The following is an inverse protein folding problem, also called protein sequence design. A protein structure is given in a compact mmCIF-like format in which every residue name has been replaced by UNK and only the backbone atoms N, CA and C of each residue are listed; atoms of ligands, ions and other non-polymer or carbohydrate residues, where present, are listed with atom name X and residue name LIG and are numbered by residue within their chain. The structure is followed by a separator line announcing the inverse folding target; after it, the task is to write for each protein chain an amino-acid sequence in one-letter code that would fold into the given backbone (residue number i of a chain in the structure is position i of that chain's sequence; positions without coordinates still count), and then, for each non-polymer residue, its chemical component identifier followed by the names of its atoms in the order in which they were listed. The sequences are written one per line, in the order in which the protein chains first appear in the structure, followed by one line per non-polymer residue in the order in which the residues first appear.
data_IF_949720300650
#
_entry.id   IF_949720300650
#
_cell.length_a   1.000
_cell.length_b   1.000
_cell.length_c   1.000
_cell.angle_alpha   90.00
_cell.angle_beta   90.00
_cell.angle_gamma   90.00
#
_symmetry.space_group_name_H-M   'P 1'
#
loop_
_entity.id
_entity.type
_entity.pdbx_description
1 polymer ?
#
# COMPACT_ATOMS: atom_id res chain seq x y z
N UNK A 1 -26.28 44.58 -12.22
CA UNK A 1 -27.31 44.10 -12.58
C UNK A 1 -27.53 42.65 -12.91
N UNK A 2 -27.01 42.79 -14.46
CA UNK A 2 -27.17 41.51 -14.88
C UNK A 2 -26.34 40.42 -14.46
N UNK A 3 -25.13 40.28 -13.58
CA UNK A 3 -24.25 39.37 -13.60
C UNK A 3 -24.39 38.94 -11.81
N UNK A 4 -25.15 39.61 -10.87
CA UNK A 4 -25.32 39.07 -9.72
C UNK A 4 -26.51 38.59 -9.94
N UNK A 5 -27.97 38.73 -10.68
CA UNK A 5 -28.97 38.51 -10.20
C UNK A 5 -28.27 36.27 -11.45
N UNK A 6 -27.73 36.11 -11.96
CA UNK A 6 -26.78 35.10 -13.00
C UNK A 6 -26.39 34.29 -11.43
N UNK A 7 -25.71 34.98 -10.23
CA UNK A 7 -24.87 34.36 -9.36
C UNK A 7 -26.27 33.94 -8.49
N UNK A 8 -27.10 34.59 -7.84
CA UNK A 8 -27.93 34.09 -7.69
C UNK A 8 -28.66 33.01 -8.11
N UNK A 9 -29.37 33.01 -9.34
CA UNK A 9 -30.11 31.78 -9.45
C UNK A 9 -29.26 30.20 -9.43
N UNK A 10 -28.13 30.36 -9.73
CA UNK A 10 -26.76 29.52 -9.91
C UNK A 10 -26.74 29.06 -8.26
N UNK A 11 -26.59 30.39 -7.39
CA UNK A 11 -26.97 29.40 -5.79
C UNK A 11 -27.87 29.55 -5.34
N UNK A 12 -29.23 29.42 -5.74
CA UNK A 12 -30.13 28.60 -5.31
C UNK A 12 -30.58 27.49 -5.93
N UNK A 13 -30.06 27.19 -7.71
CA UNK A 13 -30.08 26.11 -8.42
C UNK A 13 -29.09 24.79 -7.37
N UNK A 14 -28.07 25.24 -6.97
CA UNK A 14 -27.28 24.56 -5.84
C UNK A 14 -27.66 24.32 -4.75
N UNK A 15 -27.93 25.24 -3.95
CA UNK A 15 -29.07 24.97 -2.53
C UNK A 15 -30.12 24.22 -2.79
N UNK A 16 -30.78 24.44 -3.78
CA UNK A 16 -32.21 23.50 -4.03
C UNK A 16 -32.14 22.13 -4.49
N UNK A 17 -30.60 21.53 -4.90
CA UNK A 17 -30.07 20.26 -5.47
C UNK A 17 -29.32 19.75 -4.29
N UNK A 18 -28.50 20.46 -3.35
CA UNK A 18 -27.88 19.74 -1.99
C UNK A 18 -28.84 19.85 -1.19
N UNK A 19 -30.12 20.50 -1.05
CA UNK A 19 -31.44 20.32 -0.12
C UNK A 19 -32.40 18.47 -0.42
N UNK A 20 -32.09 18.39 -1.91
CA UNK A 20 -32.61 17.12 -2.28
C UNK A 20 -32.16 16.35 -1.84
N UNK A 21 -30.69 16.20 -1.59
CA UNK A 21 -29.96 14.98 -1.50
C UNK A 21 -29.61 14.99 0.23
N UNK A 22 -29.73 15.76 0.80
CA UNK A 22 -30.17 16.08 1.91
C UNK A 22 -31.61 15.84 2.46
N UNK A 23 -31.62 14.53 2.47
CA UNK A 23 -32.67 13.15 3.13
C UNK A 23 -32.25 12.99 4.15
N UNK A 24 -32.26 13.16 5.32
CA UNK A 24 -31.37 12.57 6.59
C UNK A 24 -31.73 10.93 6.64
N UNK A 25 -31.10 10.20 6.11
CA UNK A 25 -30.82 8.73 5.95
C UNK A 25 -31.42 8.01 7.27
N UNK A 26 -33.14 8.20 7.23
CA UNK A 26 -33.27 7.15 8.46
C UNK A 26 -32.62 6.16 8.91
N UNK A 27 -32.23 6.17 10.60
CA UNK A 27 -30.71 5.09 10.83
C UNK A 27 -31.27 3.86 10.13
N UNK A 28 -30.41 3.80 9.32
CA UNK A 28 -29.82 2.63 8.96
C UNK A 28 -28.84 1.74 9.84
N UNK A 29 -29.52 0.56 10.55
CA UNK A 29 -28.62 -0.06 10.51
C UNK A 29 -27.63 -0.79 9.69
N UNK A 30 -26.51 -0.43 9.97
CA UNK A 30 -25.54 -1.14 8.98
C UNK A 30 -25.90 -2.87 8.71
N UNK A 31 -26.38 -2.93 7.37
CA UNK A 31 -26.76 -3.86 7.01
C UNK A 31 -25.49 -4.95 7.25
N UNK A 32 -25.63 -6.12 8.47
CA UNK A 32 -24.67 -6.95 8.58
C UNK A 32 -23.98 -7.43 7.36
N UNK A 33 -22.99 -7.30 6.96
CA UNK A 33 -22.16 -7.90 5.64
C UNK A 33 -22.93 -9.09 5.51
N UNK A 34 -23.27 -9.79 4.58
CA UNK A 34 -23.20 -11.53 4.41
C UNK A 34 -21.80 -11.68 4.34
N UNK A 35 -21.67 -12.59 5.12
CA UNK A 35 -20.69 -12.92 5.59
C UNK A 35 -20.29 -13.77 4.35
N UNK A 36 -19.48 -13.43 3.79
CA UNK A 36 -18.66 -14.87 2.54
C UNK A 36 -18.50 -15.85 3.94
N UNK A 37 -19.02 -16.82 3.56
CA UNK A 37 -18.62 -18.11 4.55
C UNK A 37 -16.75 -18.29 4.12
N UNK A 38 -16.05 -18.08 5.31
CA UNK A 38 -14.92 -17.65 5.77
C UNK A 38 -14.81 -18.82 6.25
N UNK A 39 -14.49 -20.21 6.52
CA UNK A 39 -13.84 -20.77 7.15
C UNK A 39 -13.60 -20.33 9.17
N UNK A 40 -15.37 -20.29 9.32
CA UNK A 40 -14.98 -19.96 10.66
C UNK A 40 -14.54 -21.34 11.41
N UNK A 41 -13.60 -21.20 12.20
CA UNK A 41 -13.23 -22.37 13.10
C UNK A 41 -14.30 -22.65 14.38
N UNK A 42 -15.38 -22.10 14.75
CA UNK A 42 -16.08 -22.10 15.41
C UNK A 42 -15.66 -21.13 16.87
N UNK A 43 -15.27 -20.18 16.77
CA UNK A 43 -14.29 -19.45 17.98
C UNK A 43 -14.85 -18.10 17.87
N UNK A 44 -15.77 -17.74 16.73
CA UNK A 44 -15.87 -16.19 16.59
C UNK A 44 -14.96 -15.40 16.21
N UNK A 45 -13.94 -15.49 15.99
CA UNK A 45 -12.92 -14.59 15.43
C UNK A 45 -12.18 -15.07 14.06
N UNK A 46 -12.71 -13.60 13.19
CA UNK A 46 -12.31 -14.31 11.74
C UNK A 46 -10.22 -14.22 11.74
N UNK A 47 -9.52 -14.99 11.41
CA UNK A 47 -8.28 -14.95 10.93
C UNK A 47 -8.69 -13.97 9.86
N UNK A 48 -7.73 -12.76 9.82
CA UNK A 48 -7.79 -11.68 8.75
C UNK A 48 -6.68 -12.46 7.57
N UNK A 49 -6.17 -13.05 8.09
CA UNK A 49 -4.76 -13.49 7.19
C UNK A 49 -5.37 -14.91 5.98
N UNK A 50 -6.72 -15.58 6.53
CA UNK A 50 -6.94 -16.55 5.49
C UNK A 50 -8.03 -15.85 4.70
N UNK A 51 -8.57 -14.56 4.54
CA UNK A 51 -9.43 -13.92 3.48
C UNK A 51 -8.87 -13.16 2.40
N UNK A 52 -9.60 -14.20 1.68
CA UNK A 52 -9.02 -13.60 -0.04
C UNK A 52 -9.38 -11.98 -0.22
N UNK A 53 -8.45 -11.26 0.04
CA UNK A 53 -8.84 -9.57 -0.18
C UNK A 53 -8.67 -9.28 -2.39
N UNK A 54 -8.59 -9.98 -2.58
CA UNK A 54 -9.07 -9.60 -3.84
C UNK A 54 -10.24 -10.01 -4.69
N UNK A 55 -11.04 -10.88 -3.38
CA UNK A 55 -12.96 -11.41 -3.66
C UNK A 55 -13.74 -10.62 -2.63
N UNK A 56 -13.11 -9.91 -1.64
CA UNK A 56 -13.79 -9.25 -0.85
C UNK A 56 -14.06 -7.30 -0.58
N UNK A 57 -15.11 -7.29 -0.79
CA UNK A 57 -15.87 -6.13 -1.20
C UNK A 57 -16.96 -5.43 -0.11
N UNK A 58 -16.06 -4.67 0.74
CA UNK A 58 -16.60 -3.93 1.55
C UNK A 58 -17.86 -3.00 1.21
N UNK A 59 -17.74 -2.17 -0.10
CA UNK A 59 -18.42 -1.40 -0.49
C UNK A 59 -19.97 -2.12 -0.36
N UNK A 60 -21.06 -1.01 0.32
CA UNK A 60 -22.54 -1.73 0.38
C UNK A 60 -23.04 -1.39 -1.03
N UNK A 61 -23.90 -2.32 -2.23
CA UNK A 61 -24.69 -1.35 -3.28
C UNK A 61 -23.88 -0.55 -4.46
N UNK A 62 -22.47 -1.15 -4.32
CA UNK A 62 -22.19 -0.37 -5.73
C UNK A 62 -22.55 -0.76 -6.96
N UNK A 63 -22.62 0.45 -7.54
CA UNK A 63 -23.57 0.69 -8.67
C UNK A 63 -23.49 0.06 -9.77
N UNK A 64 -21.49 -0.40 -10.05
CA UNK A 64 -20.90 -1.16 -10.96
C UNK A 64 -20.10 -2.57 -10.00
N UNK A 65 -21.03 -3.40 -9.32
CA UNK A 65 -19.99 -4.47 -8.67
C UNK A 65 -19.20 -5.07 -10.00
N UNK A 66 -19.63 -5.86 -10.74
CA UNK A 66 -18.68 -6.28 -11.61
C UNK A 66 -17.57 -5.63 -11.78
N UNK A 67 -17.50 -4.33 -12.18
CA UNK A 67 -16.24 -3.65 -12.73
C UNK A 67 -15.27 -2.99 -11.22
N UNK A 68 -16.02 -3.45 -10.19
CA UNK A 68 -14.96 -3.20 -8.48
C UNK A 68 -14.31 -4.79 -8.46
N UNK A 69 -15.50 -5.52 -9.15
CA UNK A 69 -14.33 -7.25 -8.89
C UNK A 69 -13.52 -7.32 -10.01
N UNK A 70 -13.71 -6.96 -11.05
CA UNK A 70 -12.62 -6.92 -12.05
C UNK A 70 -11.42 -6.17 -11.38
N UNK A 71 -11.79 -4.45 -11.32
CA UNK A 71 -10.60 -3.59 -11.04
C UNK A 71 -9.63 -4.14 -9.50
N UNK A 72 -9.88 -5.29 -8.67
CA UNK A 72 -9.55 -5.81 -7.82
C UNK A 72 -8.79 -7.08 -7.97
N UNK A 73 -8.92 -7.75 -9.22
CA UNK A 73 -8.32 -8.58 -9.55
C UNK A 73 -7.34 -8.48 -10.30
N UNK A 74 -6.86 -6.99 -10.33
CA UNK A 74 -5.77 -6.56 -11.41
C UNK A 74 -4.84 -5.75 -10.89
N UNK A 75 -4.94 -5.38 -9.25
CA UNK A 75 -4.30 -4.90 -8.56
C UNK A 75 -3.92 -5.64 -7.11
N UNK A 76 -2.71 -5.64 -6.28
CA UNK A 76 -3.03 -6.05 -5.01
C UNK A 76 -3.38 -4.66 -4.21
N UNK A 77 -3.78 -3.94 -4.41
CA UNK A 77 -4.11 -2.49 -3.62
C UNK A 77 -5.60 -2.56 -3.04
N UNK A 78 -5.79 -2.18 -1.82
CA UNK A 78 -6.24 -2.41 -1.04
C UNK A 78 -7.58 -1.51 -1.88
N UNK A 79 -8.12 -1.96 -2.63
CA UNK A 79 -10.27 -1.26 -3.29
C UNK A 79 -11.29 -1.70 -2.76
N UNK A 80 -12.16 -0.88 -3.28
CA UNK A 80 -13.54 -1.42 -2.09
C UNK A 80 -13.71 -1.22 -0.86
N UNK A 81 -13.12 -0.36 0.21
CA UNK A 81 -12.88 -0.82 1.48
C UNK A 81 -13.98 0.62 1.61
N UNK A 82 -14.50 0.51 2.93
CA UNK A 82 -15.63 0.95 3.41
C UNK A 82 -15.11 2.09 4.53
N UNK A 83 -16.05 3.08 4.55
CA UNK A 83 -16.27 4.18 5.21
C UNK A 83 -16.97 4.40 5.82
N UNK A 84 -16.95 5.24 7.25
CA UNK A 84 -18.58 6.07 8.13
C UNK A 84 -18.20 6.56 7.82
N UNK A 85 -18.23 7.95 6.56
CA UNK A 85 -17.51 9.40 6.72
C UNK A 85 -16.49 9.46 6.88
N UNK A 86 -15.82 10.03 7.73
CA UNK A 86 -14.14 10.26 7.48
C UNK A 86 -13.82 9.10 8.52
N UNK A 87 -14.22 8.18 8.91
CA UNK A 87 -13.92 7.22 9.95
C UNK A 87 -13.61 6.02 8.99
N UNK A 88 -12.73 4.79 8.85
CA UNK A 88 -12.67 3.63 7.74
C UNK A 88 -13.22 2.95 8.90
N UNK A 89 -13.69 1.58 8.22
CA UNK A 89 -14.78 0.77 9.01
C UNK A 89 -13.35 -0.17 9.99
N UNK A 90 -13.67 -0.48 11.46
CA UNK A 90 -12.91 -1.20 12.01
C UNK A 90 -11.84 -2.65 11.80
N UNK A 91 -12.45 -3.58 10.49
CA UNK A 91 -11.90 -4.42 10.12
C UNK A 91 -10.75 -3.74 8.91
N UNK A 92 -11.32 -2.50 8.04
CA UNK A 92 -10.57 -1.71 6.98
C UNK A 92 -9.07 -1.45 7.97
N UNK A 93 -9.23 -1.05 9.18
CA UNK A 93 -8.63 -0.10 10.21
C UNK A 93 -7.42 -1.31 10.51
N UNK A 94 -8.01 -2.39 11.17
CA UNK A 94 -7.46 -3.51 11.82
C UNK A 94 -6.11 -4.09 10.47
N UNK A 95 -6.86 -3.92 9.46
CA UNK A 95 -5.59 -4.58 7.78
C UNK A 95 -5.29 -3.69 8.05
N UNK A 96 -5.28 -2.39 7.97
CA UNK A 96 -4.02 -0.71 7.17
C UNK A 96 -3.26 -1.37 8.59
N UNK A 97 -3.50 -1.57 9.99
CA UNK A 97 -1.83 -1.60 11.01
C UNK A 97 -1.89 -2.87 10.32
N UNK A 98 -2.16 -3.84 10.27
CA UNK A 98 -1.58 -5.02 9.87
C UNK A 98 -0.62 -4.74 8.50
N UNK A 99 -1.10 -4.44 7.67
CA UNK A 99 -0.12 -4.08 6.19
C UNK A 99 1.06 -3.06 6.68
N UNK A 100 0.32 -2.09 7.74
CA UNK A 100 1.68 -0.89 7.50
C UNK A 100 2.77 -1.91 9.00
N UNK A 101 2.35 -2.69 10.00
CA UNK A 101 3.80 -3.69 10.41
C UNK A 101 4.41 -4.45 9.39
N UNK A 102 4.00 -5.00 8.59
CA UNK A 102 4.62 -5.78 7.75
C UNK A 102 5.56 -4.96 6.76
N UNK A 103 4.85 -3.87 6.23
CA UNK A 103 6.03 -2.70 5.57
C UNK A 103 7.34 -2.33 6.73
N UNK A 104 6.95 -2.28 7.67
CA UNK A 104 7.74 -2.22 8.78
C UNK A 104 9.02 -3.00 8.90
N UNK A 105 8.49 -4.54 8.89
CA UNK A 105 9.50 -5.36 8.83
C UNK A 105 10.18 -5.70 7.81
N UNK A 106 9.71 -5.01 6.53
CA UNK A 106 10.37 -5.18 5.20
C UNK A 106 11.35 -4.31 5.41
N UNK A 107 11.07 -3.12 5.81
CA UNK A 107 12.29 -2.12 5.58
C UNK A 107 13.40 -2.03 6.78
N UNK A 108 12.47 -2.32 7.84
CA UNK A 108 13.99 -2.66 8.63
C UNK A 108 14.94 -3.91 9.08
N UNK A 109 14.03 -5.08 8.01
CA UNK A 109 14.29 -6.31 7.97
C UNK A 109 16.16 -6.27 7.15
N UNK A 110 17.06 -7.12 6.97
CA UNK A 110 18.40 -6.93 6.51
C UNK A 110 18.18 -8.55 5.36
N UNK A 111 19.09 -8.53 4.31
CA UNK A 111 19.10 -9.47 3.67
C UNK A 111 20.09 -10.54 4.07
N UNK A 112 19.70 -11.77 4.20
CA UNK A 112 20.93 -12.98 4.61
C UNK A 112 22.09 -12.49 4.75
N UNK A 113 23.84 -12.77 5.34
CA UNK A 113 24.81 -12.70 5.01
C UNK A 113 25.07 -13.66 3.86
N UNK A 114 24.69 -14.58 3.94
CA UNK A 114 25.03 -15.55 2.76
C UNK A 114 24.40 -15.22 1.30
N UNK A 115 23.85 -14.52 1.07
CA UNK A 115 22.78 -14.15 -0.07
C UNK A 115 23.71 -13.70 -0.54
N UNK A 116 24.35 -13.12 -0.63
CA UNK A 116 26.07 -12.74 -1.80
C UNK A 116 27.02 -14.15 -1.78
N UNK A 117 27.22 -14.55 -1.50
CA UNK A 117 28.06 -15.73 -1.37
C UNK A 117 26.98 -16.92 -2.16
N UNK A 118 25.62 -17.02 -2.07
CA UNK A 118 24.82 -17.99 -3.17
C UNK A 118 24.38 -17.67 -4.10
N UNK A 119 24.93 -16.44 -4.58
CA UNK A 119 25.17 -15.44 -6.07
C UNK A 119 26.09 -15.25 -7.04
N UNK A 120 27.28 -15.55 -5.88
CA UNK A 120 28.77 -15.14 -6.63
C UNK A 120 28.19 -13.59 -6.76
N UNK A 121 27.71 -12.55 -5.92
CA UNK A 121 27.48 -11.21 -5.97
C UNK A 121 28.82 -10.80 -5.18
N UNK A 122 29.01 -9.43 -5.54
CA UNK A 122 30.23 -8.58 -4.75
C UNK A 122 29.28 -7.35 -4.20
N UNK A 123 29.28 -8.04 -2.47
CA UNK A 123 28.60 -7.08 -1.35
C UNK A 123 29.13 -5.62 -1.10
N UNK A 124 28.45 -4.83 -1.31
CA UNK A 124 29.22 -3.42 -0.89
C UNK A 124 28.49 -2.67 -0.53
N UNK A 125 28.62 -1.41 0.13
CA UNK A 125 28.07 -0.38 1.05
C UNK A 125 28.05 0.66 0.40
N UNK A 126 26.88 1.52 0.74
CA UNK A 126 26.90 3.11 0.59
C UNK A 126 27.07 3.76 1.74
N UNK A 127 27.04 4.95 1.50
CA UNK A 127 28.13 6.04 2.62
C UNK A 127 27.26 6.06 3.97
N UNK A 128 25.87 5.39 3.96
CA UNK A 128 25.14 5.51 5.13
C UNK A 128 25.51 4.45 6.17
N UNK A 129 25.73 4.82 7.36
CA UNK A 129 26.12 4.08 8.38
C UNK A 129 25.01 3.26 9.39
N UNK A 130 23.79 3.63 8.83
CA UNK A 130 22.64 2.80 9.61
C UNK A 130 21.48 3.07 8.58
N UNK A 131 20.54 1.95 8.57
CA UNK A 131 19.14 2.14 8.23
C UNK A 131 18.42 3.42 8.28
N UNK A 132 18.50 4.43 9.21
CA UNK A 132 17.93 5.44 10.05
C UNK A 132 18.12 6.43 9.08
N UNK A 133 19.77 7.10 8.84
CA UNK A 133 20.45 7.14 8.49
C UNK A 133 20.19 7.39 6.45
N UNK A 134 20.23 6.16 6.01
CA UNK A 134 19.78 6.30 4.72
C UNK A 134 17.96 6.24 4.82
N UNK A 135 17.09 6.29 5.32
CA UNK A 135 15.65 6.61 5.56
C UNK A 135 15.74 8.04 5.01
N UNK A 136 16.70 8.84 5.81
CA UNK A 136 16.57 10.19 6.01
C UNK A 136 17.35 10.98 5.14
N UNK A 137 18.64 10.20 4.76
CA UNK A 137 19.78 10.81 4.04
C UNK A 137 20.19 10.36 2.47
N UNK A 138 18.66 10.22 1.84
CA UNK A 138 19.14 9.53 0.39
C UNK A 138 20.26 10.23 -0.63
N UNK A 139 20.74 11.08 0.12
CA UNK A 139 21.95 11.81 -0.15
C UNK A 139 23.32 11.09 -0.26
N UNK A 140 23.29 10.36 0.39
CA UNK A 140 24.51 9.17 0.95
C UNK A 140 24.19 8.04 0.44
N UNK A 141 22.63 7.07 0.58
CA UNK A 141 22.56 6.52 0.13
C UNK A 141 22.79 5.81 -1.20
N UNK A 142 22.42 6.78 -2.01
CA UNK A 142 23.38 7.25 -3.46
C UNK A 142 24.66 7.12 -4.14
N UNK A 143 26.04 7.22 -2.72
CA UNK A 143 27.16 7.17 -2.96
C UNK A 143 27.01 5.56 -2.68
N UNK A 144 28.29 5.33 -3.20
CA UNK A 144 29.60 4.19 -2.38
C UNK A 144 30.93 4.96 -1.88
N UNK A 145 30.45 4.06 -0.51
CA UNK A 145 32.35 4.64 0.42
C UNK A 145 33.34 3.83 -0.80
N UNK A 146 34.53 4.59 -0.32
CA UNK A 146 35.40 4.30 -0.90
C UNK A 146 35.96 2.85 -0.96
N UNK A 147 35.53 2.18 -0.24
CA UNK A 147 36.09 0.56 0.05
C UNK A 147 35.42 0.11 -0.86
N UNK A 148 34.08 0.35 -0.93
CA UNK A 148 33.44 -0.50 -1.66
C UNK A 148 33.71 0.37 -3.84
N UNK A 149 33.79 1.20 -3.64
CA UNK A 149 34.87 1.72 -5.10
C UNK A 149 35.91 0.86 -5.38
N UNK A 150 36.47 0.42 -4.35
CA UNK A 150 37.93 0.28 -4.54
C UNK A 150 37.45 -1.88 -4.87
N UNK A 151 36.76 -2.38 -3.95
CA UNK A 151 36.16 -3.41 -4.47
C UNK A 151 35.69 -3.32 -5.59
N UNK A 152 34.53 -2.93 -5.98
CA UNK A 152 34.21 -2.90 -7.01
C UNK A 152 35.42 -2.62 -8.49
N UNK A 153 36.28 -2.16 -8.24
CA UNK A 153 36.80 -1.68 -9.28
C UNK A 153 38.52 -2.85 -9.01
N UNK A 154 38.20 -3.90 -8.46
CA UNK A 154 39.25 -4.66 -7.85
C UNK A 154 38.48 -6.34 -8.45
N UNK A 155 37.09 -6.46 -7.91
CA UNK A 155 36.57 -7.81 -8.20
C UNK A 155 35.91 -7.75 -9.82
N UNK A 156 34.81 -6.60 -9.74
CA UNK A 156 34.22 -6.93 -11.16
C UNK A 156 34.79 -6.32 -12.13
N UNK A 157 34.14 -7.47 -13.22
CA UNK A 157 34.79 -6.83 -14.77
C UNK A 157 34.42 -5.76 -15.50
N UNK A 158 35.87 -4.96 -15.80
CA UNK A 158 35.34 -3.95 -17.22
C UNK A 158 34.56 -4.38 -18.18
N UNK A 159 33.90 -3.24 -18.49
CA UNK A 159 33.50 -3.49 -19.89
C UNK A 159 32.18 -4.33 -20.14
N UNK A 160 32.18 -4.90 -19.13
CA UNK A 160 30.37 -5.73 -19.19
C UNK A 160 29.58 -5.23 -19.90
N UNK A 161 29.33 -5.92 -20.73
CA UNK A 161 28.03 -5.87 -21.64
C UNK A 161 26.69 -5.18 -20.93
N UNK A 162 26.50 -6.68 -19.80
CA UNK A 162 25.28 -6.57 -18.90
C UNK A 162 25.89 -6.56 -17.17
N UNK A 163 25.64 -5.85 -16.66
CA UNK A 163 25.77 -5.61 -14.70
C UNK A 163 24.59 -5.82 -14.53
N UNK A 164 23.97 -6.86 -13.56
CA UNK A 164 22.95 -6.57 -12.18
C UNK A 164 23.12 -6.11 -11.32
N UNK A 165 22.33 -5.55 -10.63
CA UNK A 165 22.53 -4.82 -9.52
C UNK A 165 21.36 -5.10 -8.82
N UNK A 166 21.46 -5.74 -7.64
CA UNK A 166 20.87 -5.99 -6.79
C UNK A 166 20.97 -5.02 -5.29
N UNK A 167 20.28 -4.44 -5.02
CA UNK A 167 20.06 -3.17 -3.89
C UNK A 167 19.20 -3.69 -2.56
N UNK A 168 19.23 -3.83 -1.63
CA UNK A 168 18.40 -3.38 -0.18
C UNK A 168 18.19 -2.30 -0.10
N UNK A 169 16.79 -1.84 -0.42
CA UNK A 169 16.53 0.00 -0.45
C UNK A 169 15.24 -0.58 1.00
N UNK A 170 14.12 -0.26 0.18
CA UNK A 170 12.93 -0.24 1.18
C UNK A 170 12.71 -1.65 1.50
N UNK A 171 12.67 -2.84 1.27
CA UNK A 171 12.29 -4.09 1.59
C UNK A 171 13.25 -5.21 1.13
N UNK A 172 13.85 -5.77 2.36
CA UNK A 172 15.14 -7.12 2.21
C UNK A 172 14.08 -8.34 1.84
N UNK A 173 12.67 -8.23 1.85
CA UNK A 173 12.07 -9.53 1.19
C UNK A 173 12.00 -9.17 0.04
N UNK A 174 12.02 -8.29 -0.82
CA UNK A 174 11.76 -8.27 -2.70
C UNK A 174 13.24 -8.61 -2.95
N UNK A 175 14.04 -8.87 -2.20
CA UNK A 175 15.52 -9.49 -2.72
C UNK A 175 15.50 -11.06 -2.75
N UNK A 176 15.02 -11.58 -2.08
CA UNK A 176 14.89 -13.05 -1.62
C UNK A 176 14.04 -13.55 -2.77
N UNK A 177 12.46 -12.64 -2.87
CA UNK A 177 11.61 -13.24 -3.85
C UNK A 177 12.12 -13.04 -5.15
#
# INVERSE_FOLDING_TARGET
MAMEDNIRLIVEQVLQELGKTAQPAAGGSCPATAAADNGNDGNGIEDLAKVDLQRYLQVPEPQNRGLYEEMKLTTPARIGVWRCGTRPLTDTWLRFRADHAVAQDSVLGEVPEEFPAKYNMVSVKSMCESKDEYLTRPDLGRKLDEESLNLIRSKCRKGAKLQIIVADGLSSNAVEA
#
